data_IF_715136561027
#
_entry.id   IF_715136561027
#
_cell.length_a   1.000
_cell.length_b   1.000
_cell.length_c   1.000
_cell.angle_alpha   90.00
_cell.angle_beta   90.00
_cell.angle_gamma   90.00
#
_symmetry.space_group_name_H-M   'P 1'
#
loop_
_entity.id
_entity.type
_entity.pdbx_description
1 polymer ?
#
# COMPACT_ATOMS: atom_id res chain seq x y z
N UNK A 1 20.49 15.43 73.95
CA UNK A 1 20.69 14.58 72.75
C UNK A 1 19.99 13.49 72.99
N UNK A 2 19.00 13.15 72.31
CA UNK A 2 18.17 12.24 71.68
C UNK A 2 18.83 11.35 70.29
N UNK A 3 19.26 10.35 70.07
CA UNK A 3 20.53 9.54 69.36
C UNK A 3 18.84 8.65 68.52
N UNK A 4 18.11 8.85 67.32
CA UNK A 4 16.68 7.80 67.10
C UNK A 4 17.59 7.26 65.74
N UNK A 5 18.19 5.83 66.18
CA UNK A 5 18.80 5.21 64.67
C UNK A 5 17.50 4.93 64.01
N UNK A 6 18.21 5.07 62.36
CA UNK A 6 17.27 5.06 61.57
C UNK A 6 17.68 3.06 60.77
N UNK A 7 16.68 2.24 60.72
CA UNK A 7 16.88 1.47 60.13
C UNK A 7 17.07 1.64 58.24
N UNK A 8 17.90 0.47 57.85
CA UNK A 8 17.98 0.64 56.28
C UNK A 8 16.56 0.04 55.77
N UNK A 9 15.48 0.90 54.34
CA UNK A 9 14.88 0.36 53.72
C UNK A 9 15.28 -0.99 52.64
N UNK A 10 14.70 -1.93 52.56
CA UNK A 10 15.14 -3.11 51.55
C UNK A 10 14.95 -2.58 50.43
N UNK A 11 15.48 -3.12 49.75
CA UNK A 11 15.75 -2.60 48.08
C UNK A 11 14.80 -3.23 47.37
N UNK A 12 13.86 -2.56 46.18
CA UNK A 12 12.91 -3.16 45.80
C UNK A 12 12.96 -4.38 44.82
N UNK A 13 11.77 -5.31 44.55
CA UNK A 13 11.95 -6.48 43.77
C UNK A 13 11.95 -5.95 42.58
N UNK A 14 12.63 -6.73 41.79
CA UNK A 14 12.57 -6.94 40.02
C UNK A 14 11.63 -7.19 39.83
N UNK A 15 10.68 -7.02 39.15
CA UNK A 15 9.67 -7.56 38.18
C UNK A 15 10.17 -8.15 36.90
N UNK A 16 10.34 -9.85 36.93
CA UNK A 16 10.40 -10.47 35.33
C UNK A 16 9.85 -10.03 34.15
N UNK A 17 10.46 -9.87 33.10
CA UNK A 17 9.65 -9.91 32.00
C UNK A 17 8.76 -11.20 31.67
N UNK A 18 7.25 -11.03 30.96
CA UNK A 18 6.50 -12.09 30.53
C UNK A 18 7.52 -13.21 29.71
N UNK A 19 6.91 -14.41 30.33
CA UNK A 19 7.60 -15.12 29.72
C UNK A 19 6.58 -15.59 27.75
N UNK A 20 7.03 -15.28 26.87
CA UNK A 20 6.66 -15.19 25.49
C UNK A 20 6.25 -17.07 24.77
N UNK A 21 5.41 -16.71 24.59
CA UNK A 21 5.17 -18.34 24.05
C UNK A 21 5.91 -19.02 22.47
N UNK A 22 6.29 -20.33 22.98
CA UNK A 22 6.89 -20.92 21.61
C UNK A 22 6.07 -20.20 20.43
N UNK A 23 7.17 -20.17 19.28
CA UNK A 23 6.73 -19.68 17.58
C UNK A 23 6.29 -21.62 17.24
N UNK A 24 5.21 -22.19 17.03
CA UNK A 24 5.43 -23.19 16.51
C UNK A 24 5.24 -23.02 15.10
N UNK A 25 6.24 -23.28 14.45
CA UNK A 25 6.42 -23.33 12.86
C UNK A 25 5.57 -24.69 12.48
N UNK A 26 4.83 -25.17 11.26
CA UNK A 26 4.88 -25.72 10.35
C UNK A 26 4.95 -25.98 9.07
N UNK A 27 5.62 -26.12 8.36
CA UNK A 27 5.78 -26.68 7.07
C UNK A 27 5.36 -25.54 5.81
N UNK A 28 5.71 -25.46 4.87
CA UNK A 28 6.25 -24.58 3.29
C UNK A 28 5.18 -26.10 2.76
N UNK A 29 3.82 -25.53 2.62
CA UNK A 29 2.61 -26.44 1.27
C UNK A 29 2.71 -25.09 0.48
N UNK A 30 3.65 -25.62 -0.58
CA UNK A 30 3.11 -25.07 -1.98
C UNK A 30 2.07 -25.72 -2.63
N UNK A 31 0.77 -24.78 -2.32
CA UNK A 31 -0.46 -25.13 -3.14
C UNK A 31 -0.59 -24.36 -4.47
N UNK A 32 -0.42 -25.37 -5.04
CA UNK A 32 -0.30 -25.10 -6.56
C UNK A 32 -1.82 -25.15 -6.98
N UNK A 33 -2.51 -24.26 -7.88
CA UNK A 33 -3.82 -24.91 -8.13
C UNK A 33 -3.91 -25.24 -9.75
N UNK A 34 -4.02 -26.19 -9.63
CA UNK A 34 -4.42 -26.79 -10.63
C UNK A 34 -5.78 -27.15 -10.68
N UNK A 35 -6.54 -26.85 -12.18
CA UNK A 35 -7.23 -26.79 -13.24
C UNK A 35 -7.97 -26.10 -14.04
N UNK A 36 -7.99 -25.73 -15.59
CA UNK A 36 -8.48 -25.01 -16.17
C UNK A 36 -8.30 -26.84 -17.50
N UNK A 37 -9.05 -26.95 -18.19
CA UNK A 37 -9.18 -28.31 -19.26
C UNK A 37 -9.40 -27.00 -20.39
N UNK A 38 -8.10 -27.05 -20.99
CA UNK A 38 -7.62 -26.70 -22.54
C UNK A 38 -8.28 -28.23 -23.09
N UNK A 39 -9.07 -28.30 -23.79
CA UNK A 39 -9.34 -28.80 -25.14
C UNK A 39 -8.66 -29.83 -26.01
N UNK A 40 -7.64 -30.16 -26.49
CA UNK A 40 -7.10 -30.69 -27.29
C UNK A 40 -7.51 -32.12 -28.15
N UNK A 41 -8.19 -32.53 -28.85
CA UNK A 41 -8.54 -33.64 -29.28
C UNK A 41 -7.32 -34.65 -29.67
N UNK A 42 -7.43 -35.90 -29.11
CA UNK A 42 -6.71 -36.73 -29.49
C UNK A 42 -6.92 -37.72 -30.74
N UNK A 43 -6.34 -37.68 -31.77
CA UNK A 43 -6.66 -39.05 -32.89
C UNK A 43 -5.94 -40.34 -32.23
N UNK A 44 -6.78 -41.72 -31.59
CA UNK A 44 -6.16 -42.78 -31.35
C UNK A 44 -6.64 -43.68 -32.82
N UNK A 45 -5.53 -43.87 -33.07
CA UNK A 45 -5.28 -45.23 -34.04
C UNK A 45 -4.50 -46.34 -33.05
N UNK A 46 -5.48 -46.91 -32.97
CA UNK A 46 -4.81 -48.58 -32.68
C UNK A 46 -5.97 -49.61 -32.61
N UNK A 47 -4.72 -50.25 -33.96
CA UNK A 47 -5.27 -51.86 -34.29
C UNK A 47 -5.52 -52.68 -33.32
N UNK A 48 -6.38 -53.97 -33.64
CA UNK A 48 -6.50 -55.17 -32.87
C UNK A 48 -5.60 -56.05 -33.59
N UNK A 49 -4.85 -57.18 -33.30
CA UNK A 49 -4.30 -58.69 -33.51
C UNK A 49 -4.98 -59.36 -33.92
N UNK A 50 -4.84 -60.25 -34.63
CA UNK A 50 -4.86 -62.35 -34.91
C UNK A 50 -6.45 -63.05 -34.89
N UNK A 51 -6.73 -63.51 -35.85
CA UNK A 51 -5.48 -64.87 -35.94
C UNK A 51 -6.65 -65.53 -37.19
N UNK A 52 -5.54 -65.94 -38.23
CA UNK A 52 -5.31 -67.55 -38.85
C UNK A 52 -6.48 -68.49 -39.46
N UNK A 53 -7.10 -68.53 -40.21
CA UNK A 53 -7.48 -70.06 -41.27
C UNK A 53 -6.62 -70.30 -42.52
N UNK A 54 -5.61 -70.62 -42.82
CA UNK A 54 -5.07 -72.01 -42.98
C UNK A 54 -5.45 -72.24 -45.21
N UNK A 55 -4.03 -72.26 -45.44
CA UNK A 55 -4.57 -74.07 -46.67
C UNK A 55 -4.58 -74.28 -48.03
N UNK A 56 -2.50 -73.54 -48.83
CA UNK A 56 -2.18 -74.38 -49.66
C UNK A 56 -2.67 -73.86 -50.93
N UNK A 57 -1.98 -73.70 -51.81
CA UNK A 57 -1.92 -73.65 -53.42
C UNK A 57 -1.12 -74.87 -53.88
N UNK A 58 -1.73 -74.47 -55.25
CA UNK A 58 -1.00 -75.97 -56.41
C UNK A 58 -0.35 -75.51 -57.15
N UNK A 59 1.10 -76.00 -57.51
CA UNK A 59 1.45 -75.67 -58.52
C UNK A 59 1.90 -75.02 -59.46
N UNK A 60 2.79 -73.81 -59.79
CA UNK A 60 3.80 -74.14 -61.04
C UNK A 60 3.24 -74.11 -62.44
N UNK A 61 3.53 -73.32 -63.39
CA UNK A 61 4.48 -73.31 -64.62
C UNK A 61 5.11 -72.01 -64.69
N UNK A 62 6.31 -71.99 -64.92
CA UNK A 62 7.67 -70.88 -65.13
C UNK A 62 7.41 -71.25 -66.62
N UNK A 63 7.34 -70.03 -67.04
CA UNK A 63 8.27 -69.81 -68.60
C UNK A 63 8.24 -68.34 -68.46
N UNK A 64 9.47 -67.79 -69.00
CA UNK A 64 10.00 -66.55 -69.96
C UNK A 64 10.84 -65.86 -68.57
N UNK A 65 11.90 -65.71 -68.54
CA UNK A 65 12.96 -64.84 -69.73
C UNK A 65 12.60 -63.81 -69.90
N UNK A 66 13.22 -62.64 -69.22
CA UNK A 66 14.16 -61.67 -69.66
C UNK A 66 14.46 -60.74 -68.32
N UNK A 67 15.65 -60.98 -68.22
CA UNK A 67 16.31 -59.89 -67.32
C UNK A 67 16.57 -58.55 -67.54
N UNK A 68 15.83 -57.51 -67.02
CA UNK A 68 16.27 -56.25 -67.08
C UNK A 68 16.39 -55.39 -65.64
N UNK A 69 17.80 -54.74 -65.51
CA UNK A 69 17.66 -54.20 -64.36
C UNK A 69 16.57 -53.01 -64.03
N UNK A 70 15.29 -52.99 -63.57
CA UNK A 70 14.83 -51.99 -62.87
C UNK A 70 15.59 -51.16 -61.68
N UNK A 71 16.03 -50.27 -62.39
CA UNK A 71 16.80 -49.07 -61.52
C UNK A 71 15.05 -48.47 -60.16
N UNK A 72 15.36 -49.01 -59.20
CA UNK A 72 14.84 -48.10 -58.24
C UNK A 72 15.49 -47.19 -57.67
N UNK A 73 14.72 -45.83 -58.23
CA UNK A 73 15.19 -44.39 -58.01
C UNK A 73 14.19 -44.62 -57.04
N UNK A 74 15.01 -44.73 -55.93
CA UNK A 74 14.94 -43.71 -54.37
C UNK A 74 14.15 -42.25 -54.66
N UNK A 75 12.84 -41.84 -55.12
CA UNK A 75 12.65 -40.75 -55.03
C UNK A 75 12.46 -40.19 -53.51
N UNK A 76 13.69 -39.63 -53.38
CA UNK A 76 13.71 -38.90 -52.18
C UNK A 76 13.00 -37.81 -51.82
N UNK A 77 11.72 -37.59 -51.67
CA UNK A 77 10.90 -36.41 -51.52
C UNK A 77 11.27 -35.45 -50.83
N UNK A 78 11.99 -34.80 -51.61
CA UNK A 78 12.59 -33.09 -51.09
C UNK A 78 11.29 -32.41 -51.11
N UNK A 79 11.65 -32.20 -49.46
CA UNK A 79 10.65 -31.12 -48.71
C UNK A 79 9.82 -29.72 -49.88
N UNK A 80 9.17 -30.16 -50.42
CA UNK A 80 8.54 -29.08 -51.10
C UNK A 80 8.62 -27.63 -50.77
N UNK A 81 9.60 -26.88 -50.96
CA UNK A 81 9.72 -25.35 -50.16
C UNK A 81 8.53 -24.69 -50.82
N UNK A 82 7.74 -24.42 -49.83
CA UNK A 82 6.62 -23.69 -49.61
C UNK A 82 7.08 -22.19 -49.80
N UNK A 83 6.79 -22.03 -51.03
CA UNK A 83 6.91 -20.69 -51.13
C UNK A 83 5.91 -20.17 -50.72
N UNK A 84 6.48 -19.21 -49.39
CA UNK A 84 5.98 -18.35 -48.30
C UNK A 84 5.96 -17.10 -48.77
N UNK A 85 4.93 -16.98 -48.89
CA UNK A 85 4.17 -15.87 -49.21
C UNK A 85 5.34 -14.38 -48.73
N UNK A 86 6.02 -13.41 -49.61
CA UNK A 86 6.22 -12.43 -49.12
C UNK A 86 5.20 -12.08 -48.11
N UNK A 87 4.57 -11.15 -48.26
CA UNK A 87 3.52 -10.46 -47.27
C UNK A 87 3.31 -11.09 -45.87
N UNK A 88 3.65 -12.60 -45.68
CA UNK A 88 3.41 -13.20 -44.49
C UNK A 88 4.75 -12.99 -43.85
N UNK A 89 5.95 -12.97 -44.53
CA UNK A 89 6.84 -12.67 -43.53
C UNK A 89 7.11 -11.44 -43.32
N UNK A 90 6.60 -10.50 -44.43
CA UNK A 90 6.01 -8.98 -43.58
C UNK A 90 5.73 -8.73 -42.52
N UNK A 91 4.58 -9.06 -42.38
CA UNK A 91 3.44 -9.35 -41.28
C UNK A 91 3.98 -10.02 -40.25
N UNK A 92 4.63 -10.88 -40.00
CA UNK A 92 5.30 -11.38 -38.92
C UNK A 92 6.73 -10.58 -38.26
N UNK A 93 7.40 -10.30 -39.79
CA UNK A 93 8.40 -8.94 -39.06
C UNK A 93 7.68 -8.18 -38.20
N UNK A 94 7.06 -7.29 -38.92
CA UNK A 94 5.96 -6.09 -38.39
C UNK A 94 5.38 -6.84 -36.95
N UNK A 95 4.90 -7.69 -36.53
CA UNK A 95 4.71 -8.38 -35.62
C UNK A 95 5.37 -8.88 -34.40
N UNK A 96 6.37 -8.94 -34.60
CA UNK A 96 7.56 -9.13 -34.07
C UNK A 96 8.13 -7.83 -33.23
N UNK A 97 8.55 -7.05 -34.29
CA UNK A 97 8.99 -5.20 -34.02
C UNK A 97 7.57 -4.97 -32.82
N UNK A 98 6.42 -5.13 -33.34
CA UNK A 98 5.64 -3.96 -32.18
C UNK A 98 5.79 -5.17 -30.74
N UNK A 99 5.43 -6.85 -30.66
CA UNK A 99 6.16 -7.58 -29.54
C UNK A 99 6.76 -7.09 -28.70
N UNK A 100 7.93 -6.65 -29.45
CA UNK A 100 9.43 -6.03 -28.63
C UNK A 100 8.67 -4.71 -28.11
N UNK A 101 8.17 -3.85 -29.06
CA UNK A 101 8.22 -2.51 -28.15
C UNK A 101 6.80 -2.81 -27.11
N UNK A 102 6.04 -3.41 -27.43
CA UNK A 102 4.90 -3.71 -26.08
C UNK A 102 5.29 -4.38 -25.13
N UNK A 103 7.15 -5.50 -24.90
CA UNK A 103 7.84 -5.70 -24.04
C UNK A 103 8.40 -4.71 -23.11
N UNK A 104 9.26 -4.10 -23.98
CA UNK A 104 9.45 -2.96 -23.92
C UNK A 104 9.01 -2.00 -22.84
N UNK A 105 7.78 -1.37 -23.23
CA UNK A 105 7.05 -0.76 -22.65
C UNK A 105 6.18 -0.85 -21.45
N UNK A 106 6.29 -2.53 -21.34
CA UNK A 106 5.49 -2.91 -20.31
C UNK A 106 6.76 -2.56 -19.27
N UNK A 107 8.39 -3.41 -19.45
CA UNK A 107 8.70 -3.26 -18.36
C UNK A 107 9.60 -2.02 -18.24
N UNK A 108 9.34 -0.65 -18.89
CA UNK A 108 9.79 0.60 -18.75
C UNK A 108 8.83 1.42 -17.79
N UNK A 109 7.28 0.63 -17.76
CA UNK A 109 6.34 1.41 -17.07
C UNK A 109 6.67 -0.08 -15.54
N UNK A 110 6.70 -1.07 -15.63
CA UNK A 110 7.02 -1.20 -13.90
C UNK A 110 8.15 -0.79 -13.52
N UNK A 111 9.20 -0.60 -14.26
CA UNK A 111 10.40 0.58 -13.71
C UNK A 111 10.15 1.82 -12.99
N UNK A 112 9.29 2.47 -13.97
CA UNK A 112 8.69 3.47 -13.48
C UNK A 112 7.26 3.69 -12.16
N UNK A 113 6.90 2.83 -12.29
CA UNK A 113 5.36 1.96 -11.46
C UNK A 113 6.33 1.82 -9.84
N UNK A 114 7.44 1.05 -9.96
CA UNK A 114 8.37 0.61 -8.35
C UNK A 114 9.14 1.96 -8.38
N UNK A 115 9.63 2.59 -8.94
CA UNK A 115 10.83 3.98 -8.72
C UNK A 115 9.88 4.91 -8.17
N UNK A 116 8.82 4.92 -8.75
CA UNK A 116 7.85 6.67 -8.12
C UNK A 116 7.65 6.35 -6.64
N UNK A 117 6.65 5.26 -6.51
CA UNK A 117 5.85 4.57 -5.29
C UNK A 117 5.79 5.88 -4.52
N UNK A 118 4.61 6.99 -4.66
CA UNK A 118 4.51 7.54 -4.20
C UNK A 118 4.30 7.73 -2.69
N UNK A 119 4.96 8.40 -2.07
CA UNK A 119 5.56 8.26 -0.44
C UNK A 119 4.25 9.76 -0.13
N UNK A 120 2.94 9.51 1.13
CA UNK A 120 2.36 10.51 1.33
C UNK A 120 3.32 11.26 2.12
N UNK A 121 3.15 12.34 2.44
CA UNK A 121 3.47 13.59 3.08
C UNK A 121 3.07 13.32 4.29
N UNK A 122 4.08 13.39 5.31
CA UNK A 122 4.12 12.79 7.30
C UNK A 122 3.63 13.73 7.94
N UNK A 123 2.32 14.05 8.73
CA UNK A 123 1.85 14.99 9.20
C UNK A 123 2.22 14.64 10.75
N UNK A 124 2.66 15.67 11.71
CA UNK A 124 3.64 15.39 12.76
C UNK A 124 3.09 16.51 13.78
N UNK A 125 2.65 16.57 15.02
CA UNK A 125 2.29 17.74 16.05
C UNK A 125 3.33 17.94 16.96
N UNK A 126 4.59 18.23 16.88
CA UNK A 126 5.60 18.49 17.77
C UNK A 126 5.61 19.13 19.53
N UNK A 127 4.71 19.90 19.12
CA UNK A 127 4.22 21.26 20.36
C UNK A 127 2.74 21.50 20.19
N UNK A 128 1.48 21.51 21.45
CA UNK A 128 0.74 21.91 21.31
C UNK A 128 0.58 22.80 22.90
N UNK A 129 -0.14 23.68 22.99
CA UNK A 129 -0.16 24.35 24.30
C UNK A 129 -1.88 25.11 24.32
N UNK A 130 -2.22 24.83 25.73
CA UNK A 130 -3.50 24.96 26.01
C UNK A 130 -3.24 26.30 26.88
N UNK A 131 -3.81 27.51 26.21
CA UNK A 131 -3.95 28.84 26.92
C UNK A 131 -5.01 28.97 27.94
N UNK A 132 -6.57 29.04 27.29
CA UNK A 132 -7.63 29.01 27.88
C UNK A 132 -8.60 27.94 27.67
N UNK A 133 -9.21 27.49 29.12
CA UNK A 133 -10.35 27.05 28.76
C UNK A 133 -11.54 27.34 30.26
N UNK A 134 -12.59 27.61 29.63
CA UNK A 134 -13.60 28.11 30.66
C UNK A 134 -15.18 28.24 29.77
N UNK A 135 -16.16 27.70 31.11
CA UNK A 135 -17.41 27.90 30.41
C UNK A 135 -17.83 29.03 30.79
N UNK A 136 -18.58 29.42 29.85
CA UNK A 136 -19.63 30.77 29.91
C UNK A 136 -21.02 30.32 30.83
N UNK A 137 -21.41 28.97 30.01
CA UNK A 137 -22.47 28.13 30.96
C UNK A 137 -22.55 27.04 31.04
N UNK A 138 -23.46 26.17 31.79
CA UNK A 138 -23.29 24.35 32.33
C UNK A 138 -23.33 23.95 30.60
N UNK A 139 -23.35 24.39 29.25
CA UNK A 139 -23.09 23.72 27.66
C UNK A 139 -22.14 25.04 26.76
N UNK A 140 -21.40 25.43 27.24
CA UNK A 140 -21.24 26.25 26.46
C UNK A 140 -19.62 26.37 26.63
N UNK A 141 -18.86 26.35 25.85
CA UNK A 141 -17.35 26.18 26.00
C UNK A 141 -16.36 27.07 25.20
N UNK A 142 -15.57 27.43 25.85
CA UNK A 142 -14.46 28.43 25.17
C UNK A 142 -13.08 28.10 25.21
N UNK A 143 -12.21 28.13 24.30
CA UNK A 143 -10.95 27.47 24.55
C UNK A 143 -9.99 28.20 23.52
N UNK A 144 -8.67 28.37 23.99
CA UNK A 144 -7.61 28.34 22.95
C UNK A 144 -6.29 27.61 22.98
N UNK A 145 -6.56 27.26 22.13
CA UNK A 145 -5.84 26.05 21.78
C UNK A 145 -4.22 26.43 20.80
N UNK A 146 -2.89 26.99 20.69
CA UNK A 146 -1.92 27.00 19.74
C UNK A 146 -0.82 25.58 19.54
N UNK A 147 -0.91 25.43 18.66
CA UNK A 147 -0.05 24.17 18.29
C UNK A 147 0.84 24.61 17.10
N UNK A 148 1.86 23.82 17.15
CA UNK A 148 2.91 23.78 15.73
C UNK A 148 2.64 22.50 14.43
N UNK A 149 2.51 22.44 13.63
CA UNK A 149 2.08 21.31 12.58
C UNK A 149 3.33 20.92 11.69
N UNK A 150 3.97 20.22 11.80
CA UNK A 150 4.73 19.87 11.08
C UNK A 150 4.48 18.71 10.07
N UNK A 151 4.74 19.19 9.08
CA UNK A 151 4.25 18.59 7.58
C UNK A 151 6.07 18.32 6.95
N UNK A 152 6.10 16.45 6.58
CA UNK A 152 7.36 16.48 6.20
C UNK A 152 7.17 15.77 4.96
N UNK A 153 7.95 16.44 4.00
CA UNK A 153 7.55 15.13 2.53
C UNK A 153 8.66 14.30 2.36
N UNK A 154 8.71 13.12 2.57
CA UNK A 154 9.14 12.30 2.42
C UNK A 154 9.90 11.65 1.08
N UNK A 155 8.77 12.29 0.03
CA UNK A 155 9.93 11.86 -1.49
C UNK A 155 11.34 12.81 -1.75
N UNK A 156 11.94 12.16 -2.29
CA UNK A 156 13.42 12.22 -3.16
C UNK A 156 13.00 13.18 -4.51
N UNK A 157 11.97 12.84 -4.95
CA UNK A 157 11.84 13.06 -6.46
C UNK A 157 10.86 14.46 -7.07
N UNK A 158 9.66 14.01 -6.00
CA UNK A 158 8.91 14.63 -6.22
C UNK A 158 8.55 15.96 -5.02
N UNK A 159 8.15 16.78 -6.03
CA UNK A 159 8.01 18.24 -4.92
C UNK A 159 6.13 18.55 -4.65
N UNK A 160 5.73 18.88 -3.43
CA UNK A 160 4.40 18.62 -2.87
C UNK A 160 3.78 20.36 -3.20
N UNK A 161 2.44 20.94 -3.64
CA UNK A 161 2.37 21.76 -2.99
C UNK A 161 1.25 21.34 -2.72
N UNK A 162 0.86 22.00 -0.95
CA UNK A 162 -0.08 21.88 -0.11
C UNK A 162 -1.12 23.25 -0.34
N UNK A 163 -2.24 22.72 -1.29
CA UNK A 163 -3.07 23.64 -1.97
C UNK A 163 -4.07 24.49 -0.67
N UNK A 164 -4.42 23.62 0.45
CA UNK A 164 -5.44 23.78 1.11
C UNK A 164 -4.66 22.69 2.50
N UNK A 165 -4.88 23.62 3.73
CA UNK A 165 -4.79 22.59 4.77
C UNK A 165 -5.96 23.16 5.85
N UNK A 166 -7.14 21.96 6.12
CA UNK A 166 -8.28 22.21 6.87
C UNK A 166 -7.72 21.44 8.50
N UNK A 167 -7.52 22.24 9.67
CA UNK A 167 -6.81 21.40 10.59
C UNK A 167 -8.59 22.05 11.35
N UNK A 168 -8.75 21.00 12.48
CA UNK A 168 -10.32 20.64 12.91
C UNK A 168 -10.17 19.71 13.94
N UNK A 169 -10.23 20.92 15.13
CA UNK A 169 -10.37 20.18 16.63
C UNK A 169 -11.47 19.36 16.80
N UNK A 170 -11.49 18.21 17.66
CA UNK A 170 -12.83 17.52 17.58
C UNK A 170 -12.29 17.01 19.38
N UNK A 171 -13.64 17.38 20.74
CA UNK A 171 -13.68 16.42 21.84
C UNK A 171 -14.70 15.30 21.83
N UNK A 172 -14.16 14.39 22.35
CA UNK A 172 -15.48 13.20 22.19
C UNK A 172 -16.50 13.26 20.80
N UNK A 173 -15.74 13.35 19.60
CA UNK A 173 -16.24 13.62 18.25
C UNK A 173 -17.22 14.38 17.81
N UNK A 174 -17.27 16.01 18.70
CA UNK A 174 -17.61 17.10 18.32
C UNK A 174 -16.53 18.30 18.40
N UNK A 175 -17.06 18.93 17.07
CA UNK A 175 -16.23 19.55 16.48
C UNK A 175 -16.43 20.92 17.65
N UNK A 176 -15.03 21.46 17.83
CA UNK A 176 -14.82 22.57 18.91
C UNK A 176 -14.35 23.47 18.63
N UNK A 177 -13.42 23.41 17.15
CA UNK A 177 -12.52 24.38 16.67
C UNK A 177 -12.09 23.68 15.34
N UNK A 178 -11.53 24.94 14.20
CA UNK A 178 -11.56 24.30 13.11
C UNK A 178 -10.96 26.15 12.32
N UNK A 179 -9.51 25.72 11.94
CA UNK A 179 -8.49 26.44 11.22
C UNK A 179 -7.99 26.21 9.82
N UNK A 180 -8.05 27.19 8.92
CA UNK A 180 -7.80 27.02 7.50
C UNK A 180 -6.07 27.79 7.89
N UNK A 181 -5.13 26.79 7.45
CA UNK A 181 -3.39 27.35 6.84
C UNK A 181 -3.41 27.70 5.81
N UNK A 182 -2.64 28.84 5.43
CA UNK A 182 -2.67 29.22 4.34
C UNK A 182 -1.44 28.03 3.02
N UNK A 183 -1.79 28.34 1.87
CA UNK A 183 -1.57 27.23 0.57
C UNK A 183 0.54 27.45 1.13
N UNK A 184 1.24 26.40 1.06
CA UNK A 184 2.31 26.39 0.83
C UNK A 184 3.59 25.35 0.10
N UNK A 185 4.52 25.51 -0.41
CA UNK A 185 5.32 23.93 -1.17
C UNK A 185 6.53 23.85 0.03
N UNK A 186 6.21 22.42 -1.06
CA UNK A 186 7.61 21.89 -0.12
C UNK A 186 8.64 21.16 -0.97
N UNK A 187 9.63 20.89 -0.71
CA UNK A 187 10.64 21.01 -1.89
C UNK A 187 10.63 19.49 -1.68
N UNK A 188 11.73 19.01 -2.20
CA UNK A 188 12.55 17.23 -2.48
C UNK A 188 12.88 16.93 -0.79
N UNK A 189 12.10 15.84 0.52
CA UNK A 189 12.52 16.19 1.87
C UNK A 189 13.11 17.41 2.45
N UNK A 190 11.72 18.39 2.05
CA UNK A 190 11.75 19.66 2.73
C UNK A 190 10.46 18.88 4.08
N UNK A 191 10.52 19.58 5.35
CA UNK A 191 10.12 19.84 6.64
C UNK A 191 9.94 21.21 6.79
N UNK A 192 8.28 21.33 7.18
CA UNK A 192 7.27 22.48 6.99
C UNK A 192 6.50 22.59 8.45
N UNK A 193 7.27 23.55 9.56
CA UNK A 193 6.71 24.03 10.76
C UNK A 193 5.70 25.09 10.62
N UNK A 194 4.42 24.68 10.57
CA UNK A 194 3.52 25.56 10.18
C UNK A 194 2.84 26.31 11.87
N UNK A 195 2.86 27.15 12.49
CA UNK A 195 1.88 27.50 13.85
C UNK A 195 0.26 27.51 13.63
N UNK A 196 -0.57 27.10 13.88
CA UNK A 196 -1.42 27.29 13.58
C UNK A 196 -2.81 27.35 15.29
N UNK A 197 -3.42 27.96 15.61
CA UNK A 197 -4.11 28.72 16.69
C UNK A 197 -5.38 28.30 16.27
N UNK A 198 -5.89 27.55 17.43
CA UNK A 198 -7.12 27.05 16.71
C UNK A 198 -8.21 27.85 18.30
N UNK A 199 -9.28 28.55 17.79
CA UNK A 199 -10.37 29.20 19.01
C UNK A 199 -11.40 28.35 19.19
N UNK A 200 -11.72 28.19 20.35
CA UNK A 200 -13.68 27.63 20.46
C UNK A 200 -13.89 28.99 21.15
N UNK A 201 -15.08 29.51 20.16
CA UNK A 201 -16.18 30.58 21.08
C UNK A 201 -17.56 30.08 21.31
N UNK A 202 -17.82 29.99 22.28
CA UNK A 202 -19.58 29.86 22.30
C UNK A 202 -19.51 28.75 21.70
N UNK A 203 -19.15 27.26 21.74
CA UNK A 203 -18.88 25.95 21.76
C UNK A 203 -19.85 25.23 22.34
N UNK A 204 -21.24 25.18 21.71
CA UNK A 204 -22.66 24.26 22.44
C UNK A 204 -21.51 22.67 22.63
N UNK A 205 -21.61 22.45 23.75
CA UNK A 205 -21.03 21.22 24.43
C UNK A 205 -22.50 20.37 24.94
N UNK A 206 -22.71 19.00 24.49
CA UNK A 206 -23.41 18.07 25.21
C UNK A 206 -23.35 18.00 26.59
N UNK A 207 -24.33 18.04 27.75
CA UNK A 207 -24.44 17.81 28.87
C UNK A 207 -23.02 16.92 29.29
N UNK A 208 -23.03 15.50 28.60
CA UNK A 208 -21.96 14.42 29.06
C UNK A 208 -21.25 14.91 28.30
N UNK A 209 -20.72 15.41 27.83
CA UNK A 209 -19.19 15.76 26.98
C UNK A 209 -18.79 17.22 27.93
N UNK A 210 -19.49 18.35 28.18
CA UNK A 210 -19.47 18.90 28.99
C UNK A 210 -18.68 18.95 30.63
N UNK A 211 -19.39 17.76 30.88
CA UNK A 211 -19.33 16.80 32.37
C UNK A 211 -17.77 16.55 32.52
N UNK A 212 -17.51 15.65 31.07
CA UNK A 212 -16.50 14.50 31.35
C UNK A 212 -15.20 15.73 30.86
N UNK A 213 -15.41 16.95 30.20
CA UNK A 213 -14.24 17.62 29.77
C UNK A 213 -13.97 18.27 31.11
N UNK A 214 -15.06 18.72 31.98
CA UNK A 214 -14.84 19.17 33.64
C UNK A 214 -13.52 18.45 34.51
N UNK A 215 -14.35 17.12 34.27
CA UNK A 215 -13.38 16.02 34.71
C UNK A 215 -12.17 15.71 34.60
N UNK A 216 -11.87 15.59 33.03
CA UNK A 216 -10.86 15.72 32.46
C UNK A 216 -9.68 17.29 33.29
N UNK A 217 -9.93 18.23 33.04
CA UNK A 217 -9.33 19.54 33.08
C UNK A 217 -8.88 19.32 34.91
N UNK A 218 -10.14 18.51 35.85
CA UNK A 218 -9.50 18.31 36.92
C UNK A 218 -8.48 17.33 37.39
N UNK A 219 -8.46 16.56 36.51
CA UNK A 219 -7.48 15.09 36.46
C UNK A 219 -6.09 16.01 35.92
N UNK A 220 -6.11 17.27 35.05
CA UNK A 220 -4.92 17.26 34.47
C UNK A 220 -4.28 16.54 33.01
N UNK A 221 -5.70 16.05 32.31
CA UNK A 221 -5.37 15.04 31.37
C UNK A 221 -6.18 15.68 30.42
N UNK A 222 -6.52 15.93 29.42
CA UNK A 222 -7.25 16.60 28.14
C UNK A 222 -7.15 15.64 27.40
N UNK A 223 -7.90 15.01 26.90
CA UNK A 223 -7.67 14.29 25.45
C UNK A 223 -8.89 14.98 24.33
N UNK A 224 -7.94 15.34 23.08
CA UNK A 224 -8.27 15.98 21.99
C UNK A 224 -8.44 15.00 20.97
N UNK A 225 -8.47 15.33 19.95
CA UNK A 225 -9.27 14.68 18.22
C UNK A 225 -8.93 15.67 17.40
N UNK A 226 -7.48 15.15 16.55
CA UNK A 226 -7.63 16.46 15.77
C UNK A 226 -7.31 15.91 14.52
N UNK A 227 -8.47 16.63 13.46
CA UNK A 227 -8.36 15.48 12.27
C UNK A 227 -8.34 17.38 11.04
N UNK A 228 -7.13 16.43 10.17
CA UNK A 228 -6.26 17.43 8.99
C UNK A 228 -6.78 16.83 7.97
N UNK A 229 -7.68 17.89 7.09
CA UNK A 229 -7.91 17.40 5.66
C UNK A 229 -7.03 18.53 4.85
N UNK A 230 -6.22 17.94 4.00
CA UNK A 230 -5.16 18.36 2.79
C UNK A 230 -5.29 18.06 1.54
N UNK A 231 -4.95 18.96 0.40
CA UNK A 231 -5.35 18.81 -0.78
C UNK A 231 -3.82 19.01 -1.20
N UNK A 232 -3.60 18.20 -1.64
CA UNK A 232 -1.84 18.09 -2.04
C UNK A 232 -2.11 17.65 -3.31
N UNK A 233 -0.71 18.73 -4.23
CA UNK A 233 -0.51 18.59 -5.60
C UNK A 233 0.80 18.33 -5.75
N UNK A 234 1.22 17.12 -6.17
CA UNK A 234 2.50 16.61 -6.19
C UNK A 234 2.55 17.26 -8.12
N UNK A 235 4.20 17.51 -7.88
CA UNK A 235 4.70 17.93 -9.00
C UNK A 235 6.34 17.07 -9.44
N UNK A 236 6.06 16.04 -11.01
CA UNK A 236 6.90 15.30 -11.02
C UNK A 236 7.04 15.97 -12.70
N UNK A 237 7.95 16.61 -12.80
CA UNK A 237 8.40 17.32 -13.95
C UNK A 237 7.53 18.42 -14.43
N UNK A 238 6.41 18.12 -15.74
CA UNK A 238 5.39 18.64 -16.28
C UNK A 238 4.66 17.85 -16.15
N UNK A 239 4.42 16.74 -15.22
CA UNK A 239 3.18 15.92 -14.61
C UNK A 239 2.57 16.30 -13.39
N UNK A 240 1.29 17.13 -13.21
CA UNK A 240 0.97 17.37 -12.03
C UNK A 240 -0.06 16.40 -11.39
N UNK A 241 -0.37 15.91 -10.25
CA UNK A 241 -1.38 15.42 -9.90
C UNK A 241 -1.53 15.43 -8.51
N UNK A 242 -3.40 15.65 -8.58
CA UNK A 242 -3.72 16.33 -7.05
C UNK A 242 -4.34 15.31 -6.34
N UNK A 243 -4.14 14.95 -5.02
CA UNK A 243 -5.02 14.14 -3.96
C UNK A 243 -5.21 14.75 -2.90
N UNK A 244 -6.21 14.07 -1.72
CA UNK A 244 -6.28 14.15 -1.03
C UNK A 244 -5.82 13.38 0.38
N UNK A 245 -5.68 14.15 1.37
CA UNK A 245 -4.81 13.02 2.08
C UNK A 245 -6.21 13.74 3.63
N UNK A 246 -6.22 12.54 4.45
CA UNK A 246 -6.45 12.96 5.89
C UNK A 246 -5.77 12.53 6.92
N UNK A 247 -5.43 13.40 7.67
CA UNK A 247 -4.55 13.24 8.94
C UNK A 247 -5.52 12.72 10.21
N UNK A 248 -4.81 12.23 11.06
CA UNK A 248 -5.52 12.32 12.51
C UNK A 248 -4.64 12.00 13.90
N UNK A 249 -4.57 13.34 14.82
CA UNK A 249 -3.90 12.88 15.54
C UNK A 249 -4.84 12.84 16.53
N UNK A 250 -4.36 11.94 17.77
CA UNK A 250 -4.80 11.96 19.29
C UNK A 250 -3.78 12.32 20.19
N UNK A 251 -3.78 13.97 20.70
CA UNK A 251 -3.43 14.53 21.79
C UNK A 251 -3.69 14.33 23.01
N UNK A 252 -2.87 14.34 24.25
CA UNK A 252 -2.99 14.55 25.33
C UNK A 252 -2.46 15.66 26.11
N UNK A 253 -2.79 16.66 26.62
CA UNK A 253 -2.71 17.63 27.09
C UNK A 253 -3.12 18.02 28.28
N UNK A 254 -1.91 18.77 29.04
CA UNK A 254 -2.61 19.04 30.85
C UNK A 254 -3.66 20.30 30.55
N UNK A 255 -4.84 20.32 31.73
CA UNK A 255 -5.11 21.69 32.08
C UNK A 255 -4.76 22.98 31.96
N UNK A 256 -4.73 23.94 31.98
CA UNK A 256 -4.25 24.97 32.26
C UNK A 256 -4.06 25.79 33.88
N UNK A 257 -3.40 26.47 33.85
CA UNK A 257 -2.64 27.29 33.60
C UNK A 257 -1.26 26.86 32.11
N UNK A 258 -0.99 25.78 32.79
CA UNK A 258 0.07 24.69 32.13
C UNK A 258 0.37 24.63 30.79
N UNK A 259 -0.45 23.68 30.28
CA UNK A 259 -1.58 23.89 29.62
C UNK A 259 -0.22 22.71 28.42
N UNK A 260 0.07 21.96 28.65
CA UNK A 260 1.71 21.37 28.09
C UNK A 260 1.20 20.56 27.06
N UNK A 261 1.63 20.24 25.97
CA UNK A 261 1.40 18.78 25.60
C UNK A 261 2.44 17.48 25.93
N UNK A 262 1.41 16.27 26.93
CA UNK A 262 2.02 15.37 27.18
C UNK A 262 2.68 13.89 26.16
N UNK A 263 1.49 14.23 25.21
CA UNK A 263 1.70 12.76 24.79
C UNK A 263 0.63 12.74 23.17
N UNK A 264 1.19 12.40 21.57
CA UNK A 264 0.87 12.49 20.66
C UNK A 264 0.86 11.16 19.65
N UNK A 265 -0.20 11.11 19.22
CA UNK A 265 -0.12 9.91 18.27
C UNK A 265 -0.78 10.44 16.78
N UNK A 266 -0.06 10.52 15.59
CA UNK A 266 -0.76 10.80 14.30
C UNK A 266 -0.37 9.88 13.21
N UNK A 267 -1.32 10.02 12.00
CA UNK A 267 -1.61 9.00 11.13
C UNK A 267 -1.96 10.03 9.70
N UNK A 268 -1.69 9.37 8.73
CA UNK A 268 -2.05 10.29 8.01
C UNK A 268 -2.49 8.78 6.41
N UNK A 269 -3.67 8.81 6.05
CA UNK A 269 -3.93 8.10 5.37
C UNK A 269 -4.45 8.88 4.10
N UNK A 270 -4.43 8.08 3.02
CA UNK A 270 -4.57 8.45 1.36
C UNK A 270 -6.03 8.27 1.35
N UNK A 271 -7.28 8.36 0.70
CA UNK A 271 -8.21 8.22 0.58
C UNK A 271 -8.01 7.44 -0.80
#
# INVERSE_FOLDING_TARGET
MSNSNLLPVPPPQQSQPPETPPWDTPSSMWYTPRTTPWRTPQSTQSTPPNQMVLAKPPAVKFNGLDAEPRKDTVMLRQPRSSRTNPLIWCVAGLCFVFSLLLIFFGIATLIVYLAVKPRTPVLDIPNASLHTIYFDSPISFNGDLSMLVNLTNPNKKIEVRIEQLEVELFFFNKLIARQWVQPFSQRKRETSLKPVRLISSLVYLPVNYAMELRRQMQDNKIEYEIRCTFKVRAHFGMIHYSYRLHGRCQLQITGPPAGVLISRYCTTKRR
#
